data_IF_994866790876
#
_entry.id   IF_994866790876
#
_cell.length_a   1.000
_cell.length_b   1.000
_cell.length_c   1.000
_cell.angle_alpha   90.00
_cell.angle_beta   90.00
_cell.angle_gamma   90.00
#
_symmetry.space_group_name_H-M   'P 1'
#
loop_
_entity.id
_entity.type
_entity.pdbx_description
1 polymer ?
#
# COMPACT_ATOMS: atom_id res chain seq x y z
N UNK A 1 9.31 8.48 3.22
CA UNK A 1 8.95 6.96 3.57
C UNK A 1 9.80 6.06 2.48
N UNK A 2 9.77 4.70 2.96
CA UNK A 2 10.21 3.77 1.85
C UNK A 2 9.38 2.53 1.56
N UNK A 3 8.99 2.44 0.29
CA UNK A 3 8.43 1.10 -0.19
C UNK A 3 8.87 0.16 -1.06
N UNK A 4 8.34 -0.68 -1.76
CA UNK A 4 8.70 -1.71 -2.41
C UNK A 4 7.42 -2.38 -3.52
N UNK A 5 8.04 -3.55 -4.20
CA UNK A 5 7.01 -4.19 -5.03
C UNK A 5 6.09 -5.02 -3.87
N UNK A 6 5.15 -5.60 -4.32
CA UNK A 6 4.17 -6.42 -3.33
C UNK A 6 3.36 -7.19 -4.21
N UNK A 7 4.24 -8.19 -4.44
CA UNK A 7 3.81 -9.36 -5.28
C UNK A 7 2.97 -10.78 -4.86
N UNK A 8 2.21 -11.18 -5.61
CA UNK A 8 1.60 -12.06 -5.28
C UNK A 8 2.45 -13.28 -4.78
N UNK A 9 2.66 -14.69 -4.47
CA UNK A 9 3.18 -15.58 -4.57
C UNK A 9 2.57 -16.63 -5.43
N UNK A 10 3.58 -17.15 -6.14
CA UNK A 10 3.52 -17.83 -7.12
C UNK A 10 3.05 -19.81 -6.50
N UNK A 11 1.18 -19.68 -6.91
CA UNK A 11 0.71 -21.15 -6.58
C UNK A 11 -0.06 -20.76 -5.17
N UNK A 12 -0.43 -19.82 -4.74
CA UNK A 12 -1.25 -19.01 -3.77
C UNK A 12 -2.83 -20.21 -4.13
N UNK A 13 -2.74 -20.61 -5.59
CA UNK A 13 -4.22 -21.22 -5.85
C UNK A 13 -5.15 -20.16 -6.83
N UNK A 14 -5.91 -20.70 -7.70
CA UNK A 14 -6.49 -20.42 -8.82
C UNK A 14 -7.11 -18.82 -8.15
N UNK A 15 -7.84 -18.58 -7.32
CA UNK A 15 -8.56 -17.99 -6.93
C UNK A 15 -7.90 -16.43 -6.65
N UNK A 16 -6.52 -16.71 -5.82
CA UNK A 16 -5.71 -15.92 -5.24
C UNK A 16 -5.12 -15.42 -6.61
N UNK A 17 -4.91 -16.08 -7.50
CA UNK A 17 -4.04 -15.41 -8.58
C UNK A 17 -5.11 -14.35 -9.79
N UNK A 18 -6.44 -14.83 -9.97
CA UNK A 18 -7.06 -14.33 -10.08
C UNK A 18 -7.39 -12.85 -9.39
N UNK A 19 -7.53 -12.67 -8.10
CA UNK A 19 -7.58 -11.73 -7.25
C UNK A 19 -6.21 -10.41 -7.29
N UNK A 20 -5.12 -11.12 -7.36
CA UNK A 20 -3.71 -10.90 -7.71
C UNK A 20 -4.15 -10.10 -8.91
N UNK A 21 -4.59 -10.14 -10.06
CA UNK A 21 -4.62 -9.97 -11.27
C UNK A 21 -5.75 -8.71 -11.55
N UNK A 22 -7.18 -8.95 -10.38
CA UNK A 22 -8.14 -7.79 -10.66
C UNK A 22 -7.51 -6.43 -9.80
N UNK A 23 -8.31 -5.60 -10.79
CA UNK A 23 -8.03 -4.27 -10.21
C UNK A 23 -8.26 -3.78 -8.53
N UNK A 24 -7.84 -2.77 -8.27
CA UNK A 24 -8.59 -2.19 -6.95
C UNK A 24 -6.87 -3.14 -5.34
N UNK A 25 -6.16 -3.60 -6.35
CA UNK A 25 -4.99 -4.06 -5.57
C UNK A 25 -3.97 -2.56 -5.24
N UNK A 26 -3.78 -2.58 -3.88
CA UNK A 26 -2.59 -1.80 -3.47
C UNK A 26 -1.50 -2.18 -3.88
N UNK A 27 -1.00 -0.79 -5.03
CA UNK A 27 0.10 -0.46 -5.97
C UNK A 27 0.68 0.56 -5.60
N UNK A 28 2.09 0.51 -5.85
CA UNK A 28 2.37 2.04 -5.67
C UNK A 28 2.42 2.40 -6.61
N UNK A 29 2.52 4.02 -6.53
CA UNK A 29 2.24 5.41 -7.56
C UNK A 29 3.66 5.78 -7.83
N UNK A 30 4.88 5.27 -9.09
CA UNK A 30 6.26 5.75 -9.05
C UNK A 30 6.06 7.36 -9.60
N UNK A 31 6.67 8.13 -9.57
CA UNK A 31 7.11 9.27 -10.15
C UNK A 31 8.32 9.09 -10.82
N UNK A 32 9.52 8.33 -10.75
CA UNK A 32 10.53 7.84 -11.35
C UNK A 32 10.56 6.34 -10.68
N UNK A 33 12.15 6.12 -11.01
CA UNK A 33 12.53 4.68 -10.50
C UNK A 33 13.08 4.88 -9.01
N UNK A 34 13.22 5.78 -8.43
CA UNK A 34 13.54 5.54 -7.00
C UNK A 34 12.56 6.48 -6.09
N UNK A 35 11.97 6.92 -6.81
CA UNK A 35 10.68 7.35 -5.64
C UNK A 35 9.07 7.37 -6.05
N UNK A 36 8.52 7.39 -5.11
CA UNK A 36 6.70 7.34 -5.41
C UNK A 36 6.02 8.41 -4.90
N UNK A 37 5.01 8.56 -5.35
CA UNK A 37 3.93 9.47 -4.72
C UNK A 37 3.45 8.58 -4.11
N UNK A 38 3.22 7.37 -3.74
CA UNK A 38 2.60 6.64 -3.09
C UNK A 38 3.32 5.22 -2.89
N UNK A 39 3.26 5.00 -1.48
CA UNK A 39 3.33 3.75 -0.85
C UNK A 39 2.53 2.65 -0.08
N UNK A 40 2.22 1.70 -0.73
CA UNK A 40 1.06 0.99 -0.10
C UNK A 40 0.89 0.37 1.33
N UNK A 41 -0.42 0.40 1.94
CA UNK A 41 0.12 -0.19 3.47
C UNK A 41 0.88 -1.42 3.68
N UNK A 42 0.51 -2.16 3.03
CA UNK A 42 1.08 -3.52 3.01
C UNK A 42 2.91 -3.66 3.06
N UNK A 43 3.74 -2.74 2.42
CA UNK A 43 5.12 -2.28 1.83
C UNK A 43 5.30 -1.03 2.13
N UNK A 44 5.44 -0.59 3.76
CA UNK A 44 5.83 0.88 4.08
C UNK A 44 7.04 0.78 5.44
N UNK A 45 7.90 1.51 5.23
CA UNK A 45 8.35 2.35 5.74
C UNK A 45 9.01 3.77 6.53
N UNK A 46 8.72 4.27 7.31
CA UNK A 46 9.48 5.29 7.89
C UNK A 46 10.31 5.60 8.90
N UNK A 47 11.30 6.52 8.74
CA UNK A 47 11.50 7.16 9.58
C UNK A 47 10.65 7.43 10.75
N UNK A 48 11.05 6.83 12.00
CA UNK A 48 10.43 8.01 13.41
C UNK A 48 9.75 9.21 13.45
N UNK A 49 10.80 9.84 13.16
CA UNK A 49 10.87 11.16 13.64
C UNK A 49 9.63 11.92 12.26
N UNK A 50 9.72 11.35 11.27
CA UNK A 50 9.42 11.84 9.70
C UNK A 50 7.63 11.48 10.16
N UNK A 51 7.31 10.24 10.55
CA UNK A 51 5.73 9.90 11.16
C UNK A 51 5.46 10.51 12.31
N UNK A 52 6.12 11.16 13.72
CA UNK A 52 5.96 11.41 14.38
C UNK A 52 5.90 12.92 14.37
N UNK A 53 5.91 13.45 13.02
CA UNK A 53 6.42 15.08 12.82
C UNK A 53 4.47 15.33 12.45
N UNK A 54 4.43 14.37 11.25
CA UNK A 54 3.17 14.86 10.94
C UNK A 54 1.95 13.93 11.78
N UNK A 55 1.82 13.83 13.28
CA UNK A 55 1.31 13.02 14.12
C UNK A 55 0.90 11.64 13.99
N UNK A 56 1.71 11.28 13.27
CA UNK A 56 1.09 9.55 12.87
C UNK A 56 0.20 9.43 12.21
N UNK A 57 -0.40 7.91 11.84
CA UNK A 57 -1.90 7.87 11.15
C UNK A 57 -3.07 8.14 11.74
N UNK A 58 -3.72 8.90 11.14
CA UNK A 58 -4.91 9.58 11.15
C UNK A 58 -5.73 8.28 11.63
N UNK A 59 -6.66 8.40 13.32
CA UNK A 59 -7.23 7.07 13.29
C UNK A 59 -8.96 7.23 12.82
N UNK A 60 -9.01 8.40 12.01
CA UNK A 60 -10.33 8.56 11.12
C UNK A 60 -10.41 7.25 10.34
N UNK A 61 -8.99 6.99 9.59
CA UNK A 61 -9.23 5.89 8.52
C UNK A 61 -9.07 4.88 8.75
N UNK A 62 -10.35 3.70 9.13
CA UNK A 62 -10.25 2.41 9.97
C UNK A 62 -9.83 1.45 9.16
N UNK A 63 -10.70 1.54 7.80
CA UNK A 63 -10.73 0.78 6.46
C UNK A 63 -9.67 0.69 5.50
N UNK A 64 -9.66 2.04 5.17
CA UNK A 64 -9.11 1.79 3.75
C UNK A 64 -8.62 3.79 3.73
N UNK A 65 -7.26 4.02 2.95
CA UNK A 65 -6.78 5.28 2.88
C UNK A 65 -5.75 5.98 3.85
N UNK A 66 -5.73 5.40 4.67
CA UNK A 66 -4.61 5.54 5.80
C UNK A 66 -2.92 5.60 5.21
N UNK A 67 -3.08 5.31 4.60
CA UNK A 67 -1.61 4.90 4.01
C UNK A 67 -1.27 6.70 2.93
N UNK A 68 -2.52 6.65 1.66
CA UNK A 68 -2.37 7.55 1.02
C UNK A 68 -2.67 9.38 1.83
N UNK A 69 -3.48 9.23 2.88
CA UNK A 69 -3.25 10.22 4.05
C UNK A 69 -1.79 10.28 4.45
N UNK A 70 -1.05 9.57 5.23
CA UNK A 70 0.11 9.37 5.20
C UNK A 70 1.67 9.91 4.32
N UNK A 71 1.19 9.57 3.06
CA UNK A 71 1.67 10.02 2.28
C UNK A 71 1.77 11.57 1.72
N UNK A 72 0.29 11.70 1.44
CA UNK A 72 0.24 13.12 1.10
C UNK A 72 0.83 14.16 2.43
N UNK A 73 0.49 13.56 3.81
CA UNK A 73 0.86 14.40 4.50
C UNK A 73 2.57 14.76 4.75
N UNK A 74 3.45 13.59 4.24
CA UNK A 74 4.58 13.77 4.14
C UNK A 74 5.29 14.16 2.99
N UNK A 75 4.64 14.17 1.85
CA UNK A 75 5.31 15.02 0.58
C UNK A 75 4.41 16.58 0.84
N UNK A 76 3.39 16.91 1.40
CA UNK A 76 2.96 17.97 1.98
C UNK A 76 4.47 19.52 2.69
N UNK A 77 5.14 18.40 3.41
CA UNK A 77 6.06 19.15 3.89
C UNK A 77 7.42 19.33 3.33
N UNK A 78 7.54 18.41 1.83
CA UNK A 78 8.72 18.26 1.14
C UNK A 78 9.67 17.64 1.16
N UNK A 79 9.05 16.15 1.97
CA UNK A 79 9.78 15.33 2.10
C UNK A 79 9.30 14.34 0.95
N UNK A 80 10.57 13.53 0.31
CA UNK A 80 9.93 12.36 -0.62
C UNK A 80 9.25 11.12 -0.01
N UNK A 81 9.44 10.03 -0.96
CA UNK A 81 9.05 8.70 -0.29
C UNK A 81 9.72 7.53 -1.54
N UNK A 82 10.55 6.99 -1.17
CA UNK A 82 11.53 6.16 -1.77
C UNK A 82 10.73 5.23 -2.39
N UNK A 83 11.15 4.69 -3.41
CA UNK A 83 11.15 3.51 -3.86
C UNK A 83 12.40 2.49 -3.98
N UNK A 84 12.41 1.12 -3.71
CA UNK A 84 13.50 0.43 -3.96
C UNK A 84 12.91 -0.98 -4.48
N UNK A 85 13.30 -1.76 -5.50
CA UNK A 85 13.17 -2.70 -6.11
C UNK A 85 13.14 -3.81 -5.25
N UNK A 86 14.59 -3.67 -4.93
CA UNK A 86 14.67 -4.89 -4.02
C UNK A 86 14.12 -5.05 -2.80
N UNK A 87 13.39 -4.14 -1.94
CA UNK A 87 12.78 -4.14 -0.60
C UNK A 87 11.09 -4.61 -1.40
N UNK A 88 11.21 -5.97 -1.71
CA UNK A 88 10.01 -7.12 -2.06
C UNK A 88 9.19 -7.38 -0.79
N UNK A 89 8.09 -7.57 -0.89
CA UNK A 89 7.23 -8.28 -0.15
C UNK A 89 6.25 -9.00 -0.28
N UNK A 90 5.86 -10.49 -0.09
CA UNK A 90 5.32 -11.43 -0.53
C UNK A 90 3.98 -11.17 0.05
N UNK A 91 2.92 -10.57 -0.89
CA UNK A 91 1.29 -10.33 -0.36
C UNK A 91 0.24 -11.34 -0.51
N UNK A 92 0.34 -12.31 0.01
CA UNK A 92 -1.10 -12.83 -0.40
C UNK A 92 -2.48 -12.60 -0.23
N UNK A 93 -3.37 -12.95 -1.20
CA UNK A 93 -4.27 -12.55 -1.76
C UNK A 93 -5.66 -13.08 -1.17
N UNK A 94 -6.98 -12.90 -1.16
CA UNK A 94 -7.62 -13.22 -0.88
C UNK A 94 -8.37 -14.37 -1.28
N UNK A 95 -8.19 -15.51 -1.02
CA UNK A 95 -8.68 -16.62 -1.58
C UNK A 95 -10.01 -17.17 -1.73
N UNK A 96 -11.43 -16.39 -1.33
CA UNK A 96 -12.41 -15.92 -1.42
C UNK A 96 -13.13 -15.09 -2.99
N UNK A 97 -13.46 -15.18 -3.36
CA UNK A 97 -14.65 -14.06 -4.28
C UNK A 97 -15.26 -13.53 -3.13
N UNK A 98 -15.74 -14.18 -2.30
CA UNK A 98 -16.59 -13.12 -1.60
C UNK A 98 -16.32 -12.05 -0.41
N UNK A 99 -15.11 -13.23 0.37
CA UNK A 99 -13.85 -12.13 0.97
C UNK A 99 -13.43 -10.90 0.06
N UNK A 100 -12.81 -10.90 -1.18
CA UNK A 100 -12.42 -10.04 -1.92
C UNK A 100 -13.66 -8.95 -2.11
N UNK A 101 -14.65 -9.52 -2.34
CA UNK A 101 -15.89 -8.51 -2.78
C UNK A 101 -16.34 -7.64 -1.26
N UNK A 102 -15.95 -8.26 -0.70
CA UNK A 102 -16.38 -7.80 1.01
C UNK A 102 -15.48 -6.61 1.43
N UNK A 103 -14.56 -6.57 0.87
CA UNK A 103 -13.04 -6.02 0.91
C UNK A 103 -13.21 -4.79 -0.34
N UNK A 104 -13.50 -5.15 -1.52
CA UNK A 104 -14.26 -3.93 -2.34
C UNK A 104 -14.87 -3.02 -1.81
N UNK A 105 -16.00 -3.38 -1.58
CA UNK A 105 -17.06 -2.68 -1.04
C UNK A 105 -16.95 -1.96 0.41
N UNK A 106 -15.67 -2.05 1.86
CA UNK A 106 -14.67 -2.14 2.34
C UNK A 106 -14.09 -0.62 1.86
N UNK A 107 -13.11 -0.41 1.14
CA UNK A 107 -12.85 0.46 0.94
C UNK A 107 -13.52 1.75 -0.04
N UNK A 108 -14.71 1.94 -0.21
CA UNK A 108 -15.91 2.40 -1.11
C UNK A 108 -16.45 3.16 -0.31
N UNK A 109 -16.25 2.77 1.43
CA UNK A 109 -17.04 3.48 2.40
C UNK A 109 -16.63 5.09 2.88
#
# INVERSE_FOLDING_TARGET
GVGGPNIAPPGDGPIAECVARAPGGPVHVLLNDREAEHIPGCNMAFRKSCLEAIGGFDPQFRTAGDDVDVCWRLQERGWTLGFHPAALVWHHRRNSLRTYWRQQIGYGR
#
